data_IF_219501971197
#
_entry.id   IF_219501971197
#
_cell.length_a   1.000
_cell.length_b   1.000
_cell.length_c   1.000
_cell.angle_alpha   90.00
_cell.angle_beta   90.00
_cell.angle_gamma   90.00
#
_symmetry.space_group_name_H-M   'P 1'
#
loop_
_entity.id
_entity.type
_entity.pdbx_description
1 polymer ?
#
# COMPACT_ATOMS: atom_id res chain seq x y z
N UNK A 1 -4.70 -1.06 -7.23
CA UNK A 1 -5.23 -0.81 -6.43
C UNK A 1 -4.26 -0.93 -5.11
N UNK A 2 -3.21 -0.49 -4.56
CA UNK A 2 -1.94 -0.89 -3.77
C UNK A 2 -3.04 -0.47 -2.22
N UNK A 3 -3.19 1.16 -2.20
CA UNK A 3 -4.24 1.94 -1.71
C UNK A 3 -5.24 1.01 -0.85
N UNK A 4 -5.84 0.40 -2.38
CA UNK A 4 -7.33 -0.09 -2.02
C UNK A 4 -7.24 -1.08 -1.27
N UNK A 5 -5.99 -2.19 -1.52
CA UNK A 5 -5.52 -3.15 -0.68
C UNK A 5 -5.18 -3.15 0.61
N UNK A 6 -4.62 -2.06 0.63
CA UNK A 6 -4.46 -1.36 1.94
C UNK A 6 -5.28 -1.17 3.54
N UNK A 7 -5.82 -0.22 2.67
CA UNK A 7 -6.79 -0.16 3.44
C UNK A 7 -8.56 -1.50 3.48
N UNK A 8 -7.87 -2.18 2.84
CA UNK A 8 -8.92 -3.80 3.03
C UNK A 8 -8.41 -4.71 4.00
N UNK A 9 -6.77 -4.26 4.36
CA UNK A 9 -6.32 -4.88 5.51
C UNK A 9 -5.16 -6.45 4.79
N UNK A 10 -5.39 -5.87 3.37
CA UNK A 10 -4.23 -6.66 2.55
C UNK A 10 -2.86 -6.45 3.05
N UNK A 11 -2.13 -7.86 3.83
CA UNK A 11 -0.49 -7.28 4.37
C UNK A 11 0.14 -7.94 2.85
N UNK A 12 -0.41 -8.19 1.91
CA UNK A 12 0.06 -9.37 0.62
C UNK A 12 -0.16 -8.69 -0.63
N UNK A 13 0.73 -8.58 -1.02
CA UNK A 13 0.10 -7.84 -3.08
C UNK A 13 1.65 -8.59 -3.87
N UNK A 14 1.25 -9.08 -4.69
CA UNK A 14 1.57 -10.21 -6.06
C UNK A 14 1.49 -9.23 -6.93
N UNK A 15 2.89 -8.44 -7.46
CA UNK A 15 2.93 -7.70 -8.55
C UNK A 15 3.89 -7.94 -9.51
N UNK A 16 4.25 -7.92 -11.28
CA UNK A 16 4.95 -7.88 -11.80
C UNK A 16 6.03 -7.55 -11.42
N UNK A 17 7.14 -8.05 -11.57
CA UNK A 17 9.07 -7.39 -10.90
C UNK A 17 8.91 -5.69 -11.33
N UNK A 18 8.61 -5.53 -12.50
CA UNK A 18 8.62 -4.46 -12.93
C UNK A 18 8.14 -3.29 -12.01
N UNK A 19 7.03 -3.37 -11.18
CA UNK A 19 6.30 -2.55 -10.61
C UNK A 19 6.36 -2.78 -9.37
N UNK A 20 7.45 -3.96 -8.62
CA UNK A 20 7.52 -3.86 -7.39
C UNK A 20 8.19 -2.64 -6.22
N UNK A 21 9.27 -1.61 -7.08
CA UNK A 21 9.07 -0.47 -6.31
C UNK A 21 8.54 0.65 -5.66
N UNK A 22 7.72 1.14 -7.50
CA UNK A 22 6.14 1.81 -7.09
C UNK A 22 5.10 0.73 -6.11
N UNK A 23 5.19 -0.21 -6.11
CA UNK A 23 4.44 -1.04 -5.39
C UNK A 23 4.43 -0.70 -3.95
N UNK A 24 6.03 -0.38 -3.36
CA UNK A 24 6.28 -0.12 -2.25
C UNK A 24 6.09 1.38 -2.01
N UNK A 25 6.84 2.11 -2.73
CA UNK A 25 5.90 3.55 -2.60
C UNK A 25 4.56 3.45 -2.41
N UNK A 26 3.86 3.43 -3.21
CA UNK A 26 2.29 2.87 -3.02
C UNK A 26 1.75 2.47 -1.69
N UNK A 27 2.58 1.69 -0.53
CA UNK A 27 2.10 0.85 0.50
C UNK A 27 2.79 2.33 1.33
N UNK A 28 4.10 2.49 1.12
CA UNK A 28 4.08 3.66 2.50
C UNK A 28 3.28 5.16 2.13
N UNK A 29 3.23 5.19 0.72
CA UNK A 29 1.95 6.36 0.83
C UNK A 29 0.60 5.97 1.07
N UNK A 30 0.02 4.71 1.38
CA UNK A 30 -0.69 4.86 1.74
C UNK A 30 -1.15 4.32 3.64
N UNK A 31 0.20 3.53 4.34
CA UNK A 31 0.65 3.39 5.49
C UNK A 31 0.32 5.52 5.97
N UNK A 32 1.31 5.85 5.37
CA UNK A 32 1.76 7.43 5.63
C UNK A 32 0.07 8.60 5.74
N UNK A 33 -1.04 7.92 5.11
CA UNK A 33 -1.89 8.13 4.87
C UNK A 33 -3.00 7.66 5.56
N UNK A 34 -2.75 6.60 6.08
CA UNK A 34 -3.68 6.05 7.08
C UNK A 34 -3.20 6.40 8.44
N UNK A 35 -2.36 6.76 8.43
CA UNK A 35 -1.54 6.77 9.99
C UNK A 35 -1.61 8.48 10.43
N UNK A 36 -2.36 9.14 9.83
CA UNK A 36 -3.42 10.34 10.19
C UNK A 36 -4.58 10.71 10.28
N UNK A 37 -5.50 8.86 10.15
CA UNK A 37 -6.43 8.48 10.68
C UNK A 37 -7.41 7.93 11.85
N UNK A 38 -6.32 7.44 12.56
CA UNK A 38 -6.60 6.84 13.57
C UNK A 38 -6.70 7.37 14.59
N UNK A 39 -7.79 8.38 15.09
CA UNK A 39 -8.38 8.52 16.28
C UNK A 39 -9.46 8.48 16.51
#
# INVERSE_FOLDING_TARGET
>A
SIHLCHKLGLNYVSCSPFRVPVARLAAAQAAIGEGTGTK
#
